data_IF_830421222596
#
_entry.id   IF_830421222596
#
_cell.length_a   1.000
_cell.length_b   1.000
_cell.length_c   1.000
_cell.angle_alpha   90.00
_cell.angle_beta   90.00
_cell.angle_gamma   90.00
#
_symmetry.space_group_name_H-M   'P 1'
#
loop_
_entity.id
_entity.type
_entity.pdbx_description
1 polymer ?
#
# COMPACT_ATOMS: atom_id res chain seq x y z
N UNK A 1 4.31 15.34 7.07
CA UNK A 1 3.63 14.80 6.10
C UNK A 1 1.52 14.78 6.50
N UNK A 2 0.89 15.29 5.74
CA UNK A 2 -0.16 14.96 5.87
C UNK A 2 -0.63 13.80 5.96
N UNK A 3 -1.67 12.97 7.28
CA UNK A 3 -2.51 11.51 6.73
C UNK A 3 -3.03 11.17 5.23
N UNK A 4 -3.73 12.67 5.02
CA UNK A 4 -4.26 11.89 3.83
C UNK A 4 -3.21 11.55 2.76
N UNK A 5 -1.96 12.56 2.45
CA UNK A 5 -1.29 12.29 1.76
C UNK A 5 -0.38 11.12 1.74
N UNK A 6 -0.46 10.12 2.68
CA UNK A 6 0.59 9.26 3.31
C UNK A 6 -0.20 7.87 2.73
N UNK A 7 -1.62 7.99 3.32
CA UNK A 7 -2.78 7.07 2.34
C UNK A 7 -2.68 7.34 1.40
N UNK A 8 -2.96 8.27 0.49
CA UNK A 8 -2.54 8.19 -0.75
C UNK A 8 -1.86 7.54 -1.66
N UNK A 9 -0.31 7.73 -1.07
CA UNK A 9 0.74 7.00 -1.39
C UNK A 9 0.76 5.77 -1.24
N UNK A 10 0.13 5.35 -0.19
CA UNK A 10 0.34 4.11 0.21
C UNK A 10 -1.31 3.37 -0.76
N UNK A 11 -1.62 3.84 -1.30
CA UNK A 11 -3.14 3.44 -2.27
C UNK A 11 -2.18 3.65 -3.15
N UNK A 12 -1.58 3.84 -3.30
CA UNK A 12 -1.27 4.33 -5.23
C UNK A 12 -0.40 2.62 -5.25
N UNK A 13 0.80 2.91 -4.48
CA UNK A 13 1.42 1.54 -4.17
C UNK A 13 1.12 0.02 -4.26
N UNK A 14 -0.22 0.10 -3.80
CA UNK A 14 -1.04 -1.47 -3.28
C UNK A 14 -2.03 -1.22 -4.71
N UNK A 15 -2.45 -0.24 -5.56
CA UNK A 15 -2.64 -0.49 -6.96
C UNK A 15 -1.66 -0.81 -7.86
N UNK A 16 -0.52 -0.97 -7.60
CA UNK A 16 0.70 -1.20 -8.85
C UNK A 16 0.64 -2.55 -8.35
N UNK A 17 1.00 -2.48 -6.94
CA UNK A 17 1.22 -4.27 -6.49
C UNK A 17 0.14 -5.06 -7.45
N UNK A 18 -1.14 -4.65 -7.15
CA UNK A 18 -2.04 -5.85 -7.34
C UNK A 18 -2.47 -6.16 -8.34
N UNK A 19 -1.92 -5.05 -9.22
CA UNK A 19 -1.87 -4.80 -11.25
C UNK A 19 -0.66 -5.70 -11.54
N UNK A 20 -0.05 -5.63 -11.25
CA UNK A 20 1.24 -6.51 -11.31
C UNK A 20 1.50 -8.09 -11.34
N UNK A 21 0.97 -8.97 -11.68
CA UNK A 21 1.04 -10.31 -11.00
C UNK A 21 2.34 -10.85 -11.21
N UNK A 22 3.65 -10.08 -11.79
CA UNK A 22 4.86 -10.83 -11.65
C UNK A 22 5.38 -10.27 -10.48
N UNK A 23 4.70 -8.93 -9.61
CA UNK A 23 5.35 -8.59 -8.49
C UNK A 23 5.23 -9.45 -7.51
N UNK A 24 6.39 -10.11 -7.19
CA UNK A 24 6.27 -10.76 -5.90
C UNK A 24 6.70 -10.32 -4.46
N UNK A 25 7.57 -10.99 -4.25
CA UNK A 25 8.24 -10.72 -2.60
C UNK A 25 8.61 -9.04 -2.85
N UNK A 26 9.29 -8.75 -4.02
CA UNK A 26 10.29 -7.62 -4.14
C UNK A 26 9.20 -6.56 -3.78
N UNK A 27 7.81 -6.52 -3.86
CA UNK A 27 7.37 -5.27 -4.34
C UNK A 27 6.40 -5.14 -2.45
N UNK A 28 5.96 -6.40 -2.38
CA UNK A 28 5.97 -6.33 -0.47
C UNK A 28 6.60 -5.88 0.18
N UNK A 29 7.92 -6.18 0.20
CA UNK A 29 9.27 -6.02 1.15
C UNK A 29 9.26 -3.99 0.83
N UNK A 30 8.83 -3.51 -0.47
CA UNK A 30 9.08 -2.03 -0.66
C UNK A 30 7.95 -1.67 -0.08
N UNK A 31 6.96 -2.07 0.29
CA UNK A 31 5.26 -1.15 1.22
C UNK A 31 5.71 -1.42 2.33
N UNK A 32 6.53 -2.53 3.29
CA UNK A 32 6.63 -2.60 4.41
C UNK A 32 7.71 -1.75 4.69
N UNK A 33 8.43 -1.50 3.77
CA UNK A 33 9.42 -0.18 3.79
C UNK A 33 9.10 1.10 4.05
N UNK A 34 8.45 1.33 3.23
CA UNK A 34 7.53 2.28 3.19
C UNK A 34 6.23 2.95 4.14
N UNK A 35 6.04 1.85 4.53
CA UNK A 35 5.04 1.73 5.55
C UNK A 35 5.86 2.23 7.17
N UNK A 36 7.47 1.80 7.42
CA UNK A 36 8.35 2.26 8.24
C UNK A 36 8.68 3.66 8.07
N UNK A 37 8.49 3.77 6.82
CA UNK A 37 9.08 5.49 6.87
C UNK A 37 7.78 6.44 6.99
N UNK A 38 6.77 6.09 6.36
CA UNK A 38 5.62 6.69 6.51
C UNK A 38 4.94 6.92 8.52
N UNK A 39 5.47 5.93 9.04
CA UNK A 39 4.51 5.85 10.25
C UNK A 39 3.50 4.92 10.19
N UNK A 40 3.33 4.19 8.99
CA UNK A 40 1.59 3.57 9.39
C UNK A 40 2.06 2.51 9.37
N UNK A 41 1.25 1.82 10.40
CA UNK A 41 0.86 0.30 11.14
C UNK A 41 0.53 -0.32 10.07
N UNK A 42 0.46 -1.50 10.67
CA UNK A 42 0.34 -3.04 9.66
C UNK A 42 -0.95 -3.08 9.44
N UNK A 43 -1.54 -2.46 10.91
CA UNK A 43 -3.27 -2.82 10.65
C UNK A 43 -3.84 -1.39 9.67
N UNK A 44 -3.17 0.07 9.56
CA UNK A 44 -3.56 0.68 8.69
C UNK A 44 -3.63 0.08 7.16
N UNK A 45 -1.80 -0.31 7.37
CA UNK A 45 -1.70 -0.98 5.72
C UNK A 45 -2.71 -2.01 5.40
N UNK A 46 -3.01 -2.66 6.06
CA UNK A 46 -4.13 -3.65 5.44
C UNK A 46 -5.47 -2.63 5.28
N UNK A 47 -5.63 -1.80 6.42
CA UNK A 47 -6.98 -1.43 5.30
C UNK A 47 -6.64 -0.70 4.05
N UNK A 48 -6.00 0.00 3.96
CA UNK A 48 -5.95 0.86 2.64
C UNK A 48 -6.01 -0.86 1.78
N UNK A 49 -4.96 -1.64 1.60
CA UNK A 49 -4.77 -2.59 0.77
C UNK A 49 -6.63 -2.92 0.45
N UNK A 50 -7.09 -3.55 1.62
CA UNK A 50 -8.60 -3.79 1.35
C UNK A 50 -9.37 -2.92 0.92
N UNK A 51 -9.39 -1.68 0.92
CA UNK A 51 -9.84 -0.61 0.29
C UNK A 51 -9.29 -0.59 -1.24
N UNK A 52 -8.60 -0.94 -1.96
CA UNK A 52 -7.99 -1.16 -2.72
C UNK A 52 -8.21 -2.12 -3.86
N UNK A 53 -8.36 -3.15 -2.92
CA UNK A 53 -9.19 -4.31 -3.33
C UNK A 53 -10.49 -3.80 -3.53
N UNK A 54 -11.34 -3.47 -2.82
CA UNK A 54 -13.05 -3.22 -3.38
C UNK A 54 -12.87 -2.51 -4.66
N UNK A 55 -12.04 -1.33 -4.68
CA UNK A 55 -12.38 -0.65 -5.61
C UNK A 55 -11.65 -1.46 -7.28
N UNK A 56 -11.17 -2.37 -7.11
CA UNK A 56 -10.42 -2.97 -7.97
C UNK A 56 -11.94 -4.03 -8.71
N UNK A 57 -12.86 -4.09 -7.64
CA UNK A 57 -14.05 -5.05 -8.61
C UNK A 57 -14.93 -3.99 -9.60
#
# INVERSE_FOLDING_TARGET
MDMKIRILVLETLWEIVLSDEKSGIYESNLIRRICGLLYISDKASGEIKLSVLNKKK
#
